data_IF_247789187492
#
_entry.id   IF_247789187492
#
_cell.length_a   1.000
_cell.length_b   1.000
_cell.length_c   1.000
_cell.angle_alpha   90.00
_cell.angle_beta   90.00
_cell.angle_gamma   90.00
#
_symmetry.space_group_name_H-M   'P 1'
#
loop_
_entity.id
_entity.type
_entity.pdbx_description
1 polymer ?
#
# COMPACT_ATOMS: atom_id res chain seq x y z
N UNK A 1 -84.86 0.30 17.33
CA UNK A 1 -83.93 -0.49 16.56
C UNK A 1 -83.13 0.84 16.46
N UNK A 2 -81.90 0.25 16.82
CA UNK A 2 -80.47 1.38 16.69
C UNK A 2 -79.56 0.25 16.85
N UNK A 3 -78.79 -0.47 15.71
CA UNK A 3 -77.61 -1.27 15.83
C UNK A 3 -76.50 -0.36 16.25
N UNK A 4 -75.27 -1.28 16.69
CA UNK A 4 -74.05 -0.27 17.08
C UNK A 4 -73.47 -0.55 15.92
N UNK A 5 -72.62 0.65 15.11
CA UNK A 5 -71.74 0.44 14.50
C UNK A 5 -70.62 0.24 15.30
N UNK A 6 -70.05 -0.70 14.46
CA UNK A 6 -68.53 -1.33 15.18
C UNK A 6 -67.80 -0.92 13.74
N UNK A 7 -66.86 0.01 14.41
CA UNK A 7 -65.80 0.93 13.75
C UNK A 7 -64.33 -0.23 13.38
N UNK A 8 -64.51 -0.52 12.42
CA UNK A 8 -62.78 -1.31 12.47
C UNK A 8 -61.39 -0.53 12.56
N UNK A 9 -60.59 -0.82 12.85
CA UNK A 9 -59.11 -0.19 12.90
C UNK A 9 -58.48 -0.02 11.97
N UNK A 10 -58.41 1.43 11.36
CA UNK A 10 -56.91 1.26 10.24
C UNK A 10 -55.73 1.00 10.73
N UNK A 11 -55.50 0.04 9.76
CA UNK A 11 -54.47 -0.81 9.76
C UNK A 11 -53.35 0.17 9.24
N UNK A 12 -52.57 0.75 10.16
CA UNK A 12 -51.21 2.15 9.68
C UNK A 12 -50.76 0.95 8.93
N UNK A 13 -50.21 1.08 7.71
CA UNK A 13 -49.39 0.13 7.11
C UNK A 13 -48.03 0.89 7.01
N UNK A 14 -47.35 0.20 7.63
CA UNK A 14 -46.11 1.16 8.26
C UNK A 14 -44.99 0.35 7.21
N UNK A 15 -44.52 1.07 6.22
CA UNK A 15 -43.51 0.33 5.44
C UNK A 15 -42.46 1.05 6.14
N UNK A 16 -41.53 0.00 6.42
CA UNK A 16 -40.36 -0.33 7.43
C UNK A 16 -40.04 -0.34 5.98
N UNK A 17 -39.32 1.02 6.25
CA UNK A 17 -37.97 1.15 4.73
C UNK A 17 -36.89 0.33 4.71
N UNK A 18 -36.48 -0.97 5.02
CA UNK A 18 -35.39 -1.19 5.65
C UNK A 18 -35.23 -1.36 4.43
N UNK A 19 -33.31 -0.69 4.49
CA UNK A 19 -32.39 -0.34 3.77
C UNK A 19 -31.25 -1.62 3.38
N UNK A 20 -30.40 -2.00 2.82
CA UNK A 20 -30.04 -2.52 2.30
C UNK A 20 -28.62 -2.98 3.56
N UNK A 21 -28.37 -3.58 4.26
CA UNK A 21 -27.20 -3.94 5.04
C UNK A 21 -25.66 -3.35 4.88
N UNK A 22 -25.13 -2.68 4.96
CA UNK A 22 -23.74 -1.71 4.38
C UNK A 22 -22.77 -2.70 4.23
N UNK A 23 -21.89 -2.21 2.78
CA UNK A 23 -21.15 -3.30 2.53
C UNK A 23 -19.92 -3.66 2.86
N UNK A 24 -18.96 -4.39 2.96
CA UNK A 24 -17.80 -4.00 3.81
C UNK A 24 -17.05 -2.90 3.89
N UNK A 25 -16.49 -2.42 2.69
CA UNK A 25 -16.21 -1.36 2.48
C UNK A 25 -16.80 0.02 3.00
N UNK A 26 -17.90 0.09 2.89
CA UNK A 26 -18.80 1.21 3.53
C UNK A 26 -18.60 1.04 5.16
N UNK A 27 -19.06 -0.10 5.59
CA UNK A 27 -18.72 -0.14 7.11
C UNK A 27 -17.10 0.14 7.91
N UNK A 28 -16.47 -0.45 7.05
CA UNK A 28 -14.88 0.20 6.83
C UNK A 28 -14.27 1.75 6.74
N UNK A 29 -15.43 2.50 5.68
CA UNK A 29 -14.95 3.61 5.83
C UNK A 29 -15.87 4.41 7.00
N UNK A 30 -16.96 3.92 7.16
CA UNK A 30 -17.85 4.82 8.48
C UNK A 30 -17.26 4.27 9.80
N UNK A 31 -16.64 3.45 10.11
CA UNK A 31 -15.44 2.94 11.20
C UNK A 31 -14.51 3.74 11.43
N UNK A 32 -13.67 4.45 10.21
CA UNK A 32 -12.25 5.12 10.18
C UNK A 32 -12.26 6.52 9.93
N UNK A 33 -13.76 7.31 10.14
CA UNK A 33 -14.21 8.50 9.84
C UNK A 33 -13.07 9.32 10.00
N UNK A 34 -12.84 10.43 9.22
CA UNK A 34 -11.41 11.06 9.39
C UNK A 34 -11.58 12.28 10.47
N UNK A 35 -10.93 12.49 11.33
CA UNK A 35 -10.43 13.13 12.90
C UNK A 35 -10.91 14.87 12.71
N UNK A 36 -12.02 15.22 13.54
CA UNK A 36 -12.52 16.47 12.88
C UNK A 36 -11.20 17.63 12.96
N UNK A 37 -9.90 17.09 13.66
CA UNK A 37 -9.34 18.71 13.57
C UNK A 37 -8.20 18.08 12.03
N UNK A 38 -9.05 17.09 11.17
CA UNK A 38 -7.91 16.35 10.07
C UNK A 38 -7.71 17.91 9.22
N UNK A 39 -6.26 18.16 8.54
CA UNK A 39 -5.98 18.97 7.55
C UNK A 39 -6.30 18.67 6.47
N UNK A 40 -6.31 17.70 6.13
CA UNK A 40 -6.62 17.31 4.96
C UNK A 40 -7.88 17.23 4.25
N UNK A 41 -8.60 17.18 3.09
CA UNK A 41 -9.96 16.80 2.47
C UNK A 41 -10.26 15.54 3.37
N UNK A 42 -12.09 15.10 3.46
CA UNK A 42 -12.39 14.00 3.63
C UNK A 42 -12.43 13.06 2.82
N UNK A 43 -12.90 13.46 1.57
CA UNK A 43 -12.79 12.77 0.15
C UNK A 43 -11.12 12.04 0.28
N UNK A 44 -10.44 12.19 0.36
CA UNK A 44 -8.64 12.06 0.35
C UNK A 44 -8.71 11.13 1.15
N UNK A 45 -8.83 11.23 2.32
CA UNK A 45 -8.62 10.08 3.52
C UNK A 45 -9.62 9.22 3.04
N UNK A 46 -11.39 9.26 2.23
CA UNK A 46 -11.92 8.19 1.96
C UNK A 46 -11.04 7.58 0.86
N UNK A 47 -10.70 8.20 0.28
CA UNK A 47 -10.11 7.55 -1.28
C UNK A 47 -8.49 6.64 -0.43
N UNK A 48 -7.74 6.90 0.38
CA UNK A 48 -6.83 6.42 1.23
C UNK A 48 -7.24 4.91 1.83
N UNK A 49 -8.54 5.45 2.47
CA UNK A 49 -9.32 4.22 2.90
C UNK A 49 -9.67 2.83 2.16
N UNK A 50 -10.27 3.43 0.73
CA UNK A 50 -10.82 2.64 -0.10
C UNK A 50 -8.89 2.12 -0.71
N UNK A 51 -8.70 2.52 -1.20
CA UNK A 51 -7.12 2.27 -1.35
C UNK A 51 -6.44 1.24 -0.34
N UNK A 52 -6.38 0.85 1.17
CA UNK A 52 -5.89 0.12 2.01
C UNK A 52 -6.78 -0.82 2.17
N UNK A 53 -8.35 -0.78 2.08
CA UNK A 53 -9.16 -1.59 2.16
C UNK A 53 -8.72 -2.99 0.77
N UNK A 54 -8.49 -2.54 -0.38
CA UNK A 54 -8.36 -3.33 -1.76
C UNK A 54 -7.03 -3.45 -1.55
N UNK A 55 -6.07 -3.64 -1.14
CA UNK A 55 -4.49 -3.55 -0.73
C UNK A 55 -4.62 -4.79 -0.32
N UNK A 56 -5.54 -4.82 1.61
CA UNK A 56 -5.63 -5.98 2.41
C UNK A 56 -6.51 -7.31 1.67
N UNK A 57 -7.92 -6.53 1.22
CA UNK A 57 -8.63 -7.76 1.32
C UNK A 57 -8.26 -8.53 -0.43
N UNK A 58 -7.86 -7.84 -1.60
CA UNK A 58 -7.34 -8.33 -2.91
C UNK A 58 -6.08 -8.35 -3.02
N UNK A 59 -5.08 -7.85 -2.69
CA UNK A 59 -3.99 -7.91 -2.68
C UNK A 59 -3.33 -8.35 -1.74
N UNK A 60 -3.79 -8.81 -0.84
CA UNK A 60 -3.35 -9.77 0.50
C UNK A 60 -2.20 -8.62 1.36
N UNK A 61 -2.22 -7.65 1.25
CA UNK A 61 -1.22 -6.85 2.35
C UNK A 61 -1.23 -6.86 3.30
N UNK A 62 -0.11 -6.50 4.62
CA UNK A 62 -0.62 -7.07 6.06
C UNK A 62 0.41 -5.83 6.19
N UNK A 63 -0.21 -5.48 7.57
CA UNK A 63 0.20 -4.34 7.99
C UNK A 63 0.41 -2.97 7.84
N UNK A 64 -1.22 -2.58 7.17
CA UNK A 64 -1.10 -1.48 6.08
C UNK A 64 -1.08 -0.49 7.19
N UNK A 65 -0.72 0.64 7.47
CA UNK A 65 -0.58 2.44 8.26
C UNK A 65 -0.94 3.09 7.33
N UNK A 66 -1.53 3.99 8.11
CA UNK A 66 -1.60 5.40 7.44
C UNK A 66 -1.30 6.68 8.37
N UNK A 67 -0.75 7.70 7.41
CA UNK A 67 0.06 8.46 7.59
C UNK A 67 -0.05 9.56 7.59
N UNK A 68 -0.60 10.58 8.41
CA UNK A 68 -1.47 11.81 8.23
C UNK A 68 -0.34 12.24 8.99
N UNK A 69 -0.29 13.68 8.95
CA UNK A 69 0.11 14.64 9.41
C UNK A 69 -1.03 15.45 10.90
N UNK A 70 -0.77 15.28 11.77
CA UNK A 70 -1.88 16.06 12.73
C UNK A 70 -1.41 17.63 12.30
N UNK A 71 -3.06 18.14 12.64
CA UNK A 71 -2.69 19.98 12.30
C UNK A 71 -1.84 20.81 13.58
N UNK A 72 -1.54 19.94 14.27
CA UNK A 72 -1.30 20.53 15.92
C UNK A 72 -0.10 20.77 15.87
N UNK A 73 0.91 20.18 15.05
CA UNK A 73 2.51 19.91 15.05
C UNK A 73 3.06 20.22 14.15
N UNK A 74 3.21 22.20 14.56
CA UNK A 74 4.65 22.55 13.87
C UNK A 74 5.41 22.01 13.88
N UNK A 75 6.03 20.67 12.98
CA UNK A 75 7.02 20.19 12.63
C UNK A 75 8.34 21.23 12.62
N UNK A 76 9.01 21.29 13.47
CA UNK A 76 10.63 22.24 13.22
C UNK A 76 11.10 21.37 12.23
N UNK A 77 10.62 20.25 12.11
CA UNK A 77 11.99 19.47 10.43
C UNK A 77 10.35 19.39 9.62
N UNK A 78 10.63 19.88 8.86
CA UNK A 78 9.62 20.20 7.64
C UNK A 78 9.64 19.09 6.62
N UNK A 79 10.62 18.60 6.94
CA UNK A 79 11.08 17.16 5.97
C UNK A 79 10.64 16.23 6.04
N UNK A 80 9.51 15.58 6.95
CA UNK A 80 9.33 14.35 7.35
C UNK A 80 7.67 14.10 7.70
N UNK A 81 7.01 14.87 7.11
CA UNK A 81 5.17 15.27 7.07
C UNK A 81 4.78 15.12 5.25
N UNK A 82 3.85 14.11 5.51
CA UNK A 82 3.32 13.85 3.97
C UNK A 82 2.26 14.91 3.66
N UNK A 83 2.52 15.59 2.68
CA UNK A 83 1.51 16.75 2.08
C UNK A 83 0.39 16.45 2.39
N UNK A 84 0.03 15.20 1.93
CA UNK A 84 -1.05 14.48 1.72
C UNK A 84 -1.05 13.46 2.61
N UNK A 85 -2.39 12.30 2.81
CA UNK A 85 -2.35 10.91 3.78
C UNK A 85 -1.41 9.64 2.28
N UNK A 86 -1.20 9.32 3.23
CA UNK A 86 0.18 7.79 2.48
C UNK A 86 -0.88 6.42 3.32
N UNK A 87 -0.06 5.96 2.47
CA UNK A 87 0.14 4.57 3.50
C UNK A 87 0.77 3.87 3.59
N UNK A 88 1.62 2.89 4.54
CA UNK A 88 2.52 2.25 4.51
C UNK A 88 2.16 0.41 4.28
N UNK A 89 2.62 -0.41 3.68
CA UNK A 89 2.04 -1.94 4.34
C UNK A 89 3.28 -2.74 3.44
N UNK A 90 3.05 -4.28 3.86
CA UNK A 90 3.52 -5.31 3.49
C UNK A 90 2.88 -5.83 2.75
N UNK A 91 3.64 -6.04 1.01
CA UNK A 91 2.89 -6.83 0.12
C UNK A 91 2.79 -8.45 0.37
N UNK A 92 2.39 -9.29 0.01
CA UNK A 92 2.59 -10.61 0.16
C UNK A 92 4.12 -10.73 -0.56
N UNK A 93 4.50 -10.52 -1.86
CA UNK A 93 5.50 -10.99 -2.51
C UNK A 93 6.17 -9.35 -2.70
N UNK A 94 7.70 -9.34 -2.86
CA UNK A 94 8.52 -8.08 -3.42
C UNK A 94 7.87 -7.32 -4.64
N UNK A 95 7.45 -6.14 -4.83
CA UNK A 95 6.57 -5.56 -5.85
C UNK A 95 7.85 -4.90 -6.69
N UNK A 96 8.67 -4.68 -6.69
CA UNK A 96 9.96 -4.07 -7.45
C UNK A 96 11.48 -4.57 -6.88
N UNK A 97 11.82 -5.12 -7.65
CA UNK A 97 13.35 -5.71 -7.88
C UNK A 97 14.30 -4.81 -8.75
N UNK A 98 15.08 -4.06 -8.17
CA UNK A 98 16.02 -3.00 -9.20
C UNK A 98 17.07 -4.10 -10.08
N UNK A 99 16.66 -3.66 -11.64
CA UNK A 99 17.46 -4.42 -12.67
C UNK A 99 18.55 -4.69 -12.29
N UNK A 100 19.77 -4.00 -11.48
CA UNK A 100 21.32 -4.56 -11.17
C UNK A 100 21.08 -4.97 -9.89
N UNK A 101 19.61 -5.35 -9.13
CA UNK A 101 19.69 -5.97 -8.00
C UNK A 101 19.49 -7.25 -8.49
N UNK A 102 18.52 -7.55 -9.43
CA UNK A 102 18.32 -8.92 -10.15
C UNK A 102 19.56 -9.52 -10.71
N UNK A 103 20.57 -8.70 -11.24
CA UNK A 103 22.12 -9.32 -12.22
C UNK A 103 22.55 -9.91 -10.65
N UNK A 104 23.06 -8.85 -9.70
CA UNK A 104 23.42 -9.22 -8.33
C UNK A 104 23.59 -10.62 -7.79
N UNK A 105 21.92 -11.06 -7.44
CA UNK A 105 21.46 -11.69 -7.14
C UNK A 105 21.69 -13.14 -7.96
N UNK A 106 21.32 -13.18 -9.83
CA UNK A 106 22.08 -14.32 -10.91
C UNK A 106 23.30 -14.54 -10.80
N UNK A 107 24.15 -13.24 -10.26
CA UNK A 107 25.71 -13.57 -10.65
C UNK A 107 26.14 -14.55 -8.97
N UNK A 108 25.69 -13.84 -8.28
CA UNK A 108 25.43 -14.35 -7.02
C UNK A 108 25.51 -16.32 -6.91
N UNK A 109 24.19 -16.68 -7.23
CA UNK A 109 23.74 -17.69 -7.80
C UNK A 109 24.65 -18.74 -8.25
N UNK A 110 24.64 -18.26 -9.57
CA UNK A 110 26.02 -18.63 -10.62
C UNK A 110 27.14 -19.17 -9.92
N UNK A 111 27.88 -18.21 -9.06
CA UNK A 111 29.06 -18.47 -8.21
C UNK A 111 28.94 -19.31 -7.31
N UNK A 112 27.72 -19.68 -6.75
CA UNK A 112 27.39 -21.00 -5.71
C UNK A 112 27.22 -22.22 -6.26
N UNK A 113 26.53 -22.19 -7.82
CA UNK A 113 26.21 -23.38 -8.36
C UNK A 113 28.09 -23.74 -8.83
N UNK A 114 28.77 -22.86 -9.13
CA UNK A 114 30.17 -23.46 -9.50
C UNK A 114 31.13 -23.53 -9.06
N UNK A 115 30.61 -23.47 -7.18
CA UNK A 115 31.27 -23.84 -5.92
C UNK A 115 30.76 -25.00 -5.62
N UNK A 116 29.62 -25.52 -5.79
CA UNK A 116 28.87 -26.61 -5.49
C UNK A 116 29.14 -28.05 -6.37
N UNK A 117 29.63 -27.34 -7.68
CA UNK A 117 29.92 -28.42 -8.42
C UNK A 117 31.21 -28.53 -8.48
N UNK A 118 31.72 -28.53 -7.64
CA UNK A 118 33.67 -28.46 -7.52
C UNK A 118 33.51 -29.32 -6.33
N UNK A 119 32.39 -29.45 -5.00
CA UNK A 119 32.70 -30.06 -4.07
C UNK A 119 31.86 -31.07 -3.60
N UNK A 120 30.78 -31.80 -4.97
CA UNK A 120 30.43 -32.96 -4.35
C UNK A 120 29.81 -33.42 -5.75
N UNK A 121 30.89 -35.00 -5.81
CA UNK A 121 30.23 -36.06 -6.53
C UNK A 121 29.34 -37.14 -5.61
N UNK A 122 28.02 -36.34 -5.69
CA UNK A 122 26.70 -37.50 -5.18
C UNK A 122 25.44 -36.94 -5.41
N UNK A 123 24.71 -37.50 -6.01
CA UNK A 123 23.21 -37.83 -5.60
C UNK A 123 22.19 -36.38 -5.63
N UNK A 124 21.34 -36.50 -6.01
CA UNK A 124 20.29 -36.22 -5.85
C UNK A 124 20.09 -34.15 -6.24
N UNK A 125 19.69 -33.84 -7.44
CA UNK A 125 19.40 -32.53 -8.26
C UNK A 125 17.80 -32.41 -8.15
N UNK A 126 17.78 -31.84 -6.62
CA UNK A 126 16.49 -30.69 -6.76
C UNK A 126 16.71 -29.86 -7.01
N UNK A 127 16.45 -29.31 -8.24
CA UNK A 127 17.08 -27.73 -8.74
C UNK A 127 16.30 -26.78 -8.27
N UNK A 128 17.61 -26.08 -7.51
CA UNK A 128 17.62 -25.65 -6.06
C UNK A 128 16.50 -23.89 -6.81
N UNK A 129 15.32 -23.81 -6.55
CA UNK A 129 14.99 -22.52 -6.66
C UNK A 129 15.60 -21.46 -6.05
N UNK A 130 15.70 -20.51 -6.83
CA UNK A 130 16.43 -18.89 -6.13
C UNK A 130 15.30 -18.32 -5.17
N UNK A 131 16.13 -18.04 -3.62
CA UNK A 131 15.53 -17.83 -2.82
C UNK A 131 14.37 -16.68 -3.38
N UNK A 132 13.41 -16.52 -3.26
CA UNK A 132 12.11 -15.83 -3.45
C UNK A 132 12.36 -14.17 -2.72
N UNK A 133 12.59 -13.13 -3.48
CA UNK A 133 13.31 -11.87 -1.95
C UNK A 133 12.19 -11.11 -1.31
N UNK A 134 12.93 -11.25 -0.65
CA UNK A 134 12.24 -11.07 0.91
C UNK A 134 11.24 -10.00 0.63
N UNK A 135 9.99 -10.09 1.27
CA UNK A 135 8.86 -8.80 0.88
C UNK A 135 9.11 -7.85 1.79
N UNK A 136 9.34 -6.33 1.38
CA UNK A 136 9.67 -4.87 1.95
C UNK A 136 8.27 -4.14 1.57
N UNK A 137 8.46 -3.21 3.23
CA UNK A 137 7.02 -2.67 3.09
C UNK A 137 7.23 -1.21 2.02
N UNK A 138 6.25 -1.02 1.65
CA UNK A 138 5.81 0.21 0.76
C UNK A 138 5.47 1.39 0.86
N UNK A 139 5.61 2.51 0.56
CA UNK A 139 4.87 3.30 0.42
C UNK A 139 4.24 3.49 -0.75
N UNK A 140 2.67 3.64 -0.32
CA UNK A 140 1.52 3.26 -1.34
C UNK A 140 1.23 5.10 -1.25
N UNK A 141 1.28 5.55 -2.16
CA UNK A 141 0.52 6.77 -2.59
C UNK A 141 -1.01 6.94 -3.27
N UNK A 142 -1.90 7.66 -2.59
CA UNK A 142 -3.04 6.85 -3.13
C UNK A 142 -3.82 8.29 -4.12
N UNK A 143 -4.38 7.70 -5.38
CA UNK A 143 -4.86 8.46 -6.24
C UNK A 143 -6.08 8.58 -6.92
N UNK A 144 -6.67 9.37 -7.35
CA UNK A 144 -8.23 8.91 -7.91
C UNK A 144 -7.83 9.48 -9.62
N UNK A 145 -8.58 8.80 -10.57
CA UNK A 145 -8.47 9.06 -11.92
C UNK A 145 -8.53 10.17 -12.65
N UNK A 146 -9.03 11.36 -11.92
CA UNK A 146 -9.65 12.50 -12.68
C UNK A 146 -8.84 13.55 -11.78
N UNK A 147 -7.58 12.93 -11.06
CA UNK A 147 -6.63 13.86 -10.50
C UNK A 147 -5.34 14.51 -11.39
N UNK A 148 -5.12 15.39 -11.48
CA UNK A 148 -4.03 16.19 -12.25
C UNK A 148 -2.96 16.00 -11.68
N UNK A 149 -1.93 14.84 -11.50
CA UNK A 149 -0.81 15.08 -10.86
C UNK A 149 0.38 16.15 -11.71
N UNK A 150 1.08 16.55 -10.76
CA UNK A 150 2.15 17.76 -11.70
C UNK A 150 3.43 17.39 -10.79
N UNK A 151 4.45 17.28 -11.57
CA UNK A 151 5.92 17.18 -11.21
C UNK A 151 5.95 17.43 -9.66
N UNK A 152 5.66 18.97 -9.47
CA UNK A 152 4.97 20.01 -8.11
C UNK A 152 4.76 19.44 -7.05
N UNK A 153 3.36 18.30 -7.61
CA UNK A 153 2.70 17.82 -6.10
C UNK A 153 3.21 16.17 -6.45
N UNK A 154 4.20 16.07 -7.22
CA UNK A 154 4.87 14.42 -6.92
C UNK A 154 5.96 14.57 -5.73
N UNK A 155 6.85 15.58 -6.45
CA UNK A 155 7.60 16.32 -5.96
C UNK A 155 7.81 16.61 -4.27
N UNK A 156 6.18 17.22 -3.71
CA UNK A 156 6.01 17.41 -2.51
C UNK A 156 5.21 16.39 -1.65
N UNK A 157 5.16 15.27 -2.85
CA UNK A 157 4.47 13.86 -1.68
C UNK A 157 6.25 13.32 -1.22
N UNK A 158 6.87 13.09 -2.30
CA UNK A 158 7.93 12.39 -1.67
C UNK A 158 9.01 13.47 -1.00
N UNK A 159 9.09 14.51 -0.95
CA UNK A 159 9.73 15.59 0.22
C UNK A 159 9.00 15.19 1.69
N UNK A 160 8.26 14.72 1.81
CA UNK A 160 7.06 14.21 2.80
C UNK A 160 7.62 12.47 3.20
N UNK A 161 8.52 12.05 2.37
CA UNK A 161 8.84 10.35 2.99
C UNK A 161 10.29 10.17 2.91
N UNK A 162 10.64 9.54 3.76
CA UNK A 162 11.97 8.56 3.92
C UNK A 162 12.17 7.68 2.53
N UNK A 163 13.29 7.20 2.13
CA UNK A 163 13.42 6.49 1.04
C UNK A 163 12.71 4.78 1.74
N UNK A 164 12.66 4.92 2.78
CA UNK A 164 11.71 3.69 3.29
C UNK A 164 10.99 3.95 4.14
N UNK A 165 9.63 3.33 4.45
CA UNK A 165 9.10 3.33 5.51
C UNK A 165 9.38 3.11 6.49
N UNK A 166 9.58 3.39 8.26
CA UNK A 166 10.47 3.06 9.47
C UNK A 166 10.46 1.18 9.19
N UNK A 167 11.50 1.48 9.45
CA UNK A 167 12.02 -0.22 9.35
C UNK A 167 11.18 -1.17 10.86
N UNK A 168 11.33 -0.29 11.65
CA UNK A 168 10.96 -0.72 13.43
C UNK A 168 9.54 -0.60 13.66
N UNK A 169 8.36 -0.27 12.06
CA UNK A 169 7.41 -0.89 12.07
C UNK A 169 7.33 -1.74 10.94
N UNK A 170 7.61 -3.44 12.23
CA UNK A 170 7.29 -4.59 10.80
C UNK A 170 7.90 -5.85 11.94
N UNK A 171 7.84 -7.08 12.21
CA UNK A 171 8.45 -7.87 12.04
C UNK A 171 9.81 -8.68 11.92
N UNK A 172 10.71 -8.35 12.97
CA UNK A 172 12.00 -7.57 13.28
C UNK A 172 13.09 -9.29 12.76
N UNK A 173 12.44 -10.12 12.28
CA UNK A 173 13.48 -11.32 12.08
C UNK A 173 13.30 -11.96 10.37
N UNK A 174 14.51 -11.72 10.24
CA UNK A 174 15.27 -12.23 9.12
C UNK A 174 16.59 -11.61 8.79
N UNK A 175 17.63 -11.52 9.71
CA UNK A 175 19.12 -10.45 9.62
C UNK A 175 19.87 -10.88 8.33
N UNK A 176 20.20 -11.81 7.98
CA UNK A 176 21.06 -12.08 6.80
C UNK A 176 20.44 -11.84 5.50
N UNK A 177 19.82 -11.92 4.77
CA UNK A 177 19.52 -12.07 3.52
C UNK A 177 18.78 -10.83 2.94
N UNK A 178 18.48 -9.76 4.14
CA UNK A 178 17.90 -8.65 4.54
C UNK A 178 19.01 -7.35 4.03
N UNK A 179 20.61 -7.24 4.46
CA UNK A 179 21.96 -7.28 4.11
C UNK A 179 21.77 -6.34 2.98
N UNK A 180 21.84 -7.43 1.36
CA UNK A 180 21.68 -7.32 0.24
C UNK A 180 20.93 -6.66 -0.30
N UNK A 181 19.33 -6.73 -0.05
CA UNK A 181 18.38 -6.07 -0.68
C UNK A 181 18.11 -5.05 -0.22
N UNK A 182 18.86 -4.73 1.24
CA UNK A 182 19.02 -3.19 1.96
C UNK A 182 20.08 -2.36 1.50
N UNK A 183 21.07 -2.41 0.63
CA UNK A 183 22.34 -1.80 0.09
C UNK A 183 21.63 -1.37 -0.91
N UNK A 184 20.44 -2.35 -2.06
CA UNK A 184 20.19 -1.65 -3.43
C UNK A 184 19.18 -0.35 -2.87
N UNK A 185 17.97 -0.88 -1.80
CA UNK A 185 17.11 0.17 -1.29
C UNK A 185 17.69 1.46 -0.75
N UNK A 186 18.96 1.21 -0.12
CA UNK A 186 19.20 2.49 0.47
C UNK A 186 19.71 3.65 -0.43
N UNK A 187 20.40 3.17 -1.78
CA UNK A 187 21.10 3.72 -2.52
C UNK A 187 20.24 4.26 -3.57
N UNK A 188 19.23 3.37 -3.65
CA UNK A 188 18.46 3.80 -4.82
C UNK A 188 17.66 4.82 -4.69
N UNK A 189 16.70 5.90 -5.72
CA UNK A 189 15.89 6.96 -5.61
C UNK A 189 14.31 6.43 -4.48
N UNK A 190 14.26 7.38 -3.88
CA UNK A 190 12.42 7.26 -3.36
C UNK A 190 11.68 6.55 -4.03
N UNK A 191 10.74 5.34 -3.53
CA UNK A 191 9.46 5.00 -4.53
C UNK A 191 8.68 5.22 -3.98
N UNK A 192 7.42 5.34 -4.67
CA UNK A 192 5.79 4.76 -4.15
C UNK A 192 5.32 4.06 -5.15
N UNK A 193 4.34 3.31 -4.42
CA UNK A 193 3.36 2.96 -5.29
C UNK A 193 2.41 3.46 -5.67
N UNK A 194 2.27 4.16 -7.13
CA UNK A 194 0.72 5.13 -7.01
C UNK A 194 -0.47 4.58 -7.23
N UNK A 195 -1.50 4.06 -6.11
CA UNK A 195 -2.31 3.64 -6.32
C UNK A 195 -3.84 4.59 -6.76
N UNK A 196 -4.12 4.58 -8.23
CA UNK A 196 -5.19 4.72 -8.73
C UNK A 196 -6.72 4.50 -8.84
N UNK A 197 -7.25 5.26 -8.04
CA UNK A 197 -8.64 4.69 -8.30
C UNK A 197 -9.16 5.02 -9.42
N UNK A 198 -10.45 4.34 -10.26
CA UNK A 198 -10.90 4.34 -11.30
C UNK A 198 -12.75 4.85 -11.24
N UNK A 199 -13.50 5.26 -11.93
CA UNK A 199 -14.82 5.17 -11.61
C UNK A 199 -15.70 4.21 -11.03
N UNK A 200 -15.43 3.06 -12.29
CA UNK A 200 -15.69 1.63 -12.21
C UNK A 200 -15.26 1.13 -10.49
N UNK A 201 -14.45 1.58 -9.96
CA UNK A 201 -13.62 0.96 -8.95
C UNK A 201 -12.39 0.11 -9.04
N UNK A 202 -12.20 -0.12 -10.59
CA UNK A 202 -10.91 -0.65 -10.36
C UNK A 202 -9.72 0.49 -9.80
N UNK A 203 -8.51 -0.43 -9.28
CA UNK A 203 -7.80 0.12 -8.60
C UNK A 203 -6.59 -0.20 -9.36
N UNK A 204 -5.96 0.73 -10.07
CA UNK A 204 -4.35 0.60 -10.72
C UNK A 204 -3.12 1.19 -10.06
N UNK A 205 -1.91 0.13 -10.23
CA UNK A 205 -0.83 0.16 -9.45
C UNK A 205 0.52 1.08 -9.97
N UNK A 206 1.04 1.80 -9.85
CA UNK A 206 2.14 2.29 -10.98
C UNK A 206 3.29 2.04 -9.79
N UNK A 207 4.53 1.92 -10.43
CA UNK A 207 5.98 2.18 -9.39
C UNK A 207 6.21 3.78 -10.16
N UNK A 208 6.39 4.71 -8.73
CA UNK A 208 6.89 5.80 -9.34
C UNK A 208 8.54 5.92 -8.32
N UNK A 209 9.00 6.71 -9.04
CA UNK A 209 10.37 6.75 -8.78
C UNK A 209 11.04 8.35 -8.69
N UNK A 210 11.44 8.67 -6.90
CA UNK A 210 11.88 10.18 -7.20
C UNK A 210 13.14 10.41 -8.04
N UNK A 211 13.60 10.38 -9.11
CA UNK A 211 14.44 10.95 -9.90
C UNK A 211 14.77 10.50 -11.08
N UNK A 212 15.87 10.20 -11.83
CA UNK A 212 16.03 9.83 -13.61
C UNK A 212 16.90 8.24 -13.40
N UNK A 213 15.69 7.10 -13.48
CA UNK A 213 16.69 5.76 -13.79
C UNK A 213 17.76 6.01 -15.01
N UNK A 214 18.95 5.54 -14.89
CA UNK A 214 19.89 5.86 -16.30
C UNK A 214 19.66 4.98 -17.28
N UNK A 215 19.42 5.41 -18.31
CA UNK A 215 19.40 4.77 -19.66
C UNK A 215 20.77 3.95 -19.91
N UNK A 216 20.32 2.91 -19.82
CA UNK A 216 21.21 1.86 -20.12
C UNK A 216 21.79 1.99 -21.79
N UNK A 217 22.93 2.23 -22.12
CA UNK A 217 23.76 1.82 -22.82
C UNK A 217 23.71 0.24 -23.51
N UNK A 218 23.15 0.08 -24.61
CA UNK A 218 23.00 -1.53 -24.74
C UNK A 218 24.33 -2.10 -26.18
#
# INVERSE_FOLDING_TARGET
MGGPSQKAPIASNDKTTTHPPASALQSFLAAHAPASNSIYPSAIHYLTLQIAHNLRYQHNWRDIRLHTRPASIISTTPKQSPSRPLLSGLPPRRVYTHPDEQIDILQTHKTQQKQQSKESTSTTSTASIPPEPVAQREWVLPSHIREKWTLRHFGAAFDGISAEPNPSEGERNRAEFVAIAERWRKDAPKRVLLATVHEDSTVVYYIIHDGIVKPRQN
#
